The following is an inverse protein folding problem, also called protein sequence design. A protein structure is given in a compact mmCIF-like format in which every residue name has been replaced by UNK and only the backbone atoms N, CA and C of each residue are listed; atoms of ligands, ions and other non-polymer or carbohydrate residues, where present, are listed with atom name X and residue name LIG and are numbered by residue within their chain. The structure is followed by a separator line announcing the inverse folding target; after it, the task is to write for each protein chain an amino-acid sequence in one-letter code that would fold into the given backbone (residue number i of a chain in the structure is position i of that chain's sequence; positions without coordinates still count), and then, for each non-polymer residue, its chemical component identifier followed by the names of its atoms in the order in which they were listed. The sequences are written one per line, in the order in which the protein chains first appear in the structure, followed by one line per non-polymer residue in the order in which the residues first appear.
data_IF_051467594737
#
_entry.id   IF_051467594737
#
_cell.length_a   1.000
_cell.length_b   1.000
_cell.length_c   1.000
_cell.angle_alpha   90.00
_cell.angle_beta   90.00
_cell.angle_gamma   90.00
#
_symmetry.space_group_name_H-M   'P 1'
#
loop_
_entity.id
_entity.type
_entity.pdbx_description
1 polymer ?
#
# COMPACT_ATOMS: atom_id res chain seq x y z
N UNK A 1 -12.08 -20.66 27.55
CA UNK A 1 -10.68 -19.25 27.97
C UNK A 1 -9.96 -20.07 27.08
N UNK A 2 -9.25 -19.78 25.55
CA UNK A 2 -8.22 -20.02 25.16
C UNK A 2 -7.63 -19.09 24.37
N UNK A 3 -6.28 -19.13 26.01
CA UNK A 3 -5.12 -17.96 25.10
C UNK A 3 -4.21 -18.50 24.31
N UNK A 4 -3.90 -18.10 23.11
CA UNK A 4 -2.75 -18.59 22.59
C UNK A 4 -2.70 -17.10 21.47
N UNK A 5 -1.66 -16.44 21.34
CA UNK A 5 -0.23 -17.11 21.57
C UNK A 5 0.43 -15.29 21.86
N UNK A 6 1.07 -15.13 22.94
CA UNK A 6 2.31 -13.83 22.96
C UNK A 6 3.22 -14.39 22.30
N UNK A 7 3.46 -13.89 21.32
CA UNK A 7 5.03 -13.97 20.62
C UNK A 7 5.55 -13.17 19.65
N UNK A 8 6.21 -12.18 19.15
CA UNK A 8 7.29 -11.77 19.61
C UNK A 8 7.54 -10.44 20.82
N UNK A 9 8.63 -10.05 21.28
CA UNK A 9 9.39 -9.24 21.78
C UNK A 9 10.32 -9.64 21.37
N UNK A 10 11.02 -8.45 20.37
CA UNK A 10 12.33 -7.79 20.28
C UNK A 10 12.39 -6.84 19.36
N UNK A 11 13.21 -5.47 19.62
CA UNK A 11 13.96 -4.81 19.15
C UNK A 11 13.50 -4.48 17.32
N UNK A 12 12.46 -4.93 16.39
CA UNK A 12 12.00 -4.92 15.45
C UNK A 12 11.21 -3.88 15.21
N UNK A 13 11.08 -2.52 14.17
CA UNK A 13 10.04 -2.21 13.99
C UNK A 13 9.03 -3.38 13.52
N UNK A 14 7.80 -3.58 14.18
CA UNK A 14 7.31 -4.27 13.60
C UNK A 14 6.12 -3.88 11.97
N UNK A 15 5.77 -4.44 11.55
CA UNK A 15 5.54 -4.55 9.74
C UNK A 15 4.50 -3.29 9.58
N UNK A 16 3.46 -3.16 10.42
CA UNK A 16 2.75 -1.90 10.65
C UNK A 16 3.76 -0.43 10.65
N UNK A 17 4.72 -0.43 11.79
CA UNK A 17 6.11 0.39 11.62
C UNK A 17 6.59 0.85 10.49
N UNK A 18 6.38 -0.05 10.07
CA UNK A 18 7.46 -0.05 8.43
C UNK A 18 6.35 0.58 7.37
N UNK A 19 5.09 0.54 7.39
CA UNK A 19 4.85 0.86 6.35
C UNK A 19 3.77 2.49 6.88
N UNK A 20 3.99 2.86 8.27
CA UNK A 20 4.03 4.00 8.80
C UNK A 20 2.25 4.37 9.61
N UNK A 21 1.89 2.91 9.28
CA UNK A 21 0.62 3.33 9.87
C UNK A 21 0.42 3.40 11.39
N UNK A 22 -0.41 4.25 11.74
CA UNK A 22 -0.82 4.26 13.06
C UNK A 22 -2.13 4.26 13.70
N UNK A 23 -2.74 3.86 15.00
CA UNK A 23 -4.35 4.10 15.41
C UNK A 23 -4.94 4.81 14.94
N UNK A 24 -6.14 4.52 13.97
CA UNK A 24 -7.27 5.63 14.02
C UNK A 24 -7.01 6.21 12.59
N UNK A 25 -5.52 5.57 12.17
CA UNK A 25 -5.66 6.01 10.51
C UNK A 25 -6.75 5.19 9.27
N UNK A 26 -7.26 5.77 8.67
CA UNK A 26 -7.87 4.97 7.60
C UNK A 26 -7.16 4.58 6.29
N UNK A 27 -7.30 3.36 6.10
CA UNK A 27 -6.11 2.83 5.16
C UNK A 27 -6.97 1.98 4.16
N UNK A 28 -7.08 2.33 3.20
CA UNK A 28 -8.04 1.96 1.86
C UNK A 28 -7.36 0.54 1.17
N UNK A 29 -7.80 -0.53 0.98
CA UNK A 29 -7.42 -1.95 0.16
C UNK A 29 -8.18 -2.02 -1.66
N UNK A 30 -7.27 -1.71 -2.24
CA UNK A 30 -7.31 -1.68 -4.11
C UNK A 30 -6.67 -2.61 -4.44
N UNK A 31 -6.95 -3.33 -5.66
CA UNK A 31 -6.64 -4.62 -6.05
C UNK A 31 -6.79 -6.26 -5.00
N UNK A 32 -7.49 -6.15 -3.99
CA UNK A 32 -7.33 -7.87 -3.44
C UNK A 32 -7.53 -8.49 -4.30
N UNK A 33 -6.72 -9.70 -4.02
CA UNK A 33 -7.23 -11.30 -4.66
C UNK A 33 -6.91 -12.15 -3.78
N UNK A 34 -6.92 -13.67 -4.35
CA UNK A 34 -6.84 -14.98 -3.03
C UNK A 34 -5.57 -14.45 -3.25
N UNK A 35 -3.93 -14.20 -3.71
CA UNK A 35 -2.77 -14.13 -3.77
C UNK A 35 -2.58 -13.46 -2.56
N UNK A 36 -2.99 -12.30 -2.36
CA UNK A 36 -2.69 -11.35 -1.08
C UNK A 36 -1.98 -11.65 -0.05
N UNK A 37 -1.12 -11.28 0.86
CA UNK A 37 0.09 -11.43 2.08
C UNK A 37 -1.58 -11.05 3.10
N UNK A 38 -1.84 -11.94 3.68
CA UNK A 38 -2.79 -12.26 4.82
C UNK A 38 -2.05 -11.82 6.09
N UNK A 39 -0.84 -12.19 6.30
CA UNK A 39 -0.47 -11.38 7.68
C UNK A 39 -0.07 -10.54 7.41
N UNK A 40 0.59 -9.90 6.14
CA UNK A 40 0.12 -8.44 6.44
C UNK A 40 -0.93 -7.42 6.48
N UNK A 41 -2.00 -8.55 6.09
CA UNK A 41 -3.28 -7.66 6.31
C UNK A 41 -3.65 -7.58 7.77
N UNK A 42 -3.43 -9.14 8.48
CA UNK A 42 -4.39 -9.21 9.73
C UNK A 42 -3.35 -8.12 10.54
N UNK A 43 -1.77 -7.64 10.59
CA UNK A 43 -1.29 -6.65 11.51
C UNK A 43 -1.67 -5.13 10.93
N UNK A 44 -1.81 -4.92 9.82
CA UNK A 44 -2.08 -3.59 9.59
C UNK A 44 -3.45 -3.45 10.15
N UNK A 45 -4.61 -4.50 9.89
CA UNK A 45 -5.57 -4.50 10.50
C UNK A 45 -5.84 -4.39 12.14
N UNK A 46 -4.84 -5.47 12.75
CA UNK A 46 -4.42 -5.07 14.12
C UNK A 46 -4.24 -3.58 14.64
N UNK A 47 -3.66 -2.67 13.45
CA UNK A 47 -2.94 -1.58 14.09
C UNK A 47 -4.02 -0.51 13.86
N UNK A 48 -4.79 -0.45 12.29
CA UNK A 48 -5.62 0.81 12.47
C UNK A 48 -6.86 0.44 12.24
N UNK A 49 -7.32 -1.05 12.59
CA UNK A 49 -8.98 -1.25 12.86
C UNK A 49 -9.60 -1.98 11.34
N UNK A 50 -10.11 -1.62 10.80
CA UNK A 50 -10.58 -2.06 9.48
C UNK A 50 -9.90 -1.52 8.47
N UNK A 51 -9.83 -2.21 7.03
CA UNK A 51 -9.09 -2.26 5.82
C UNK A 51 -10.79 -1.85 4.90
N UNK A 52 -10.31 -0.39 4.71
CA UNK A 52 -11.87 -0.30 4.03
C UNK A 52 -11.18 -0.43 2.29
N UNK A 53 -12.37 -0.93 1.95
CA UNK A 53 -12.57 -0.99 0.25
C UNK A 53 -12.62 0.24 -0.78
N UNK A 54 -11.90 -0.32 -1.81
CA UNK A 54 -12.55 1.20 -2.90
C UNK A 54 -14.00 1.90 -3.05
N UNK A 55 -14.87 0.97 -2.50
CA UNK A 55 -15.83 1.68 -2.57
C UNK A 55 -16.62 2.59 -1.15
N UNK A 56 -15.80 3.16 -0.47
CA UNK A 56 -15.34 3.76 0.13
C UNK A 56 -15.77 5.63 -0.39
N UNK A 57 -16.87 6.41 0.66
CA UNK A 57 -17.14 7.63 0.43
C UNK A 57 -15.85 8.45 1.25
N UNK A 58 -15.24 7.62 2.21
CA UNK A 58 -14.61 8.06 3.36
C UNK A 58 -13.35 8.95 2.50
N UNK A 59 -12.62 9.87 3.44
CA UNK A 59 -11.07 10.62 3.26
C UNK A 59 -10.30 9.82 4.14
N UNK A 60 -9.29 9.04 3.19
CA UNK A 60 -8.25 7.94 4.00
C UNK A 60 -6.98 8.54 3.84
N UNK A 61 -6.25 8.39 4.38
CA UNK A 61 -4.93 8.83 5.08
C UNK A 61 -3.60 7.65 4.44
N UNK A 62 -3.88 6.19 3.95
CA UNK A 62 -3.40 5.74 3.25
C UNK A 62 -4.16 4.73 2.00
N UNK A 63 -3.58 4.30 0.93
CA UNK A 63 -4.41 3.40 0.24
C UNK A 63 -3.13 2.19 0.18
N UNK A 64 -3.46 0.95 0.30
CA UNK A 64 -2.63 -0.22 -0.19
C UNK A 64 -3.25 -0.77 -1.42
N UNK A 65 -2.36 -0.79 -2.48
CA UNK A 65 -2.94 -1.48 -3.79
C UNK A 65 -1.93 -2.55 -3.88
N UNK A 66 -2.41 -3.25 -4.49
CA UNK A 66 -1.77 -5.08 -5.02
C UNK A 66 -1.81 -4.75 -6.11
N UNK A 67 -1.13 -4.93 -7.08
CA UNK A 67 -1.30 -4.66 -8.55
C UNK A 67 0.14 -5.58 -8.85
N UNK A 68 -0.77 -6.73 -9.54
CA UNK A 68 0.42 -7.93 -10.41
C UNK A 68 0.76 -7.08 -12.23
N UNK A 69 1.80 -7.49 -12.68
CA UNK A 69 1.57 -7.45 -14.07
C UNK A 69 0.19 -8.15 -14.83
N UNK A 70 0.15 -7.53 -15.33
CA UNK A 70 -1.69 -7.99 -16.14
C UNK A 70 -2.57 -7.69 -15.76
N UNK A 71 -2.78 -7.38 -14.42
CA UNK A 71 -3.92 -6.52 -13.76
C UNK A 71 -4.93 -5.45 -14.70
N UNK A 72 -4.04 -4.62 -15.34
CA UNK A 72 -4.85 -3.77 -15.93
C UNK A 72 -3.14 -2.81 -16.38
N UNK A 73 -4.22 -1.49 -16.03
CA UNK A 73 -3.33 -0.46 -15.94
C UNK A 73 -2.62 0.61 -14.44
N UNK A 74 -1.10 0.37 -14.50
CA UNK A 74 -0.90 1.04 -12.94
C UNK A 74 -1.12 1.93 -13.14
N UNK A 75 -0.92 2.94 -14.27
CA UNK A 75 -0.87 4.68 -14.22
C UNK A 75 -2.75 4.73 -14.02
N UNK A 76 -3.45 4.61 -13.76
CA UNK A 76 -5.13 4.43 -13.71
C UNK A 76 -5.33 3.97 -12.61
N UNK A 77 -5.03 2.78 -12.36
CA UNK A 77 -5.13 2.34 -10.74
C UNK A 77 -4.41 3.39 -9.97
N UNK A 78 -3.15 4.13 -10.15
CA UNK A 78 -2.20 4.76 -9.27
C UNK A 78 -3.33 6.07 -9.02
N UNK A 79 -4.29 6.74 -10.37
CA UNK A 79 -4.90 7.83 -10.22
C UNK A 79 -6.10 7.59 -9.67
N UNK A 80 -6.54 6.27 -9.23
CA UNK A 80 -7.84 6.13 -8.73
C UNK A 80 -7.30 6.16 -7.11
N UNK A 81 -6.13 5.74 -6.91
CA UNK A 81 -5.90 5.83 -5.47
C UNK A 81 -5.97 7.36 -5.13
N UNK A 82 -5.62 7.92 -6.00
CA UNK A 82 -5.36 9.55 -4.92
C UNK A 82 -6.29 10.04 -5.10
N UNK A 83 -7.66 9.59 -5.79
CA UNK A 83 -9.41 9.85 -5.66
C UNK A 83 -10.05 10.40 -3.66
N UNK A 84 -10.03 9.26 -3.03
CA UNK A 84 -9.74 9.22 -2.12
C UNK A 84 -8.79 9.94 -0.92
N UNK A 85 -7.73 9.69 -1.36
CA UNK A 85 -6.48 10.41 -0.19
C UNK A 85 -6.21 11.80 0.07
N UNK A 86 -6.09 11.56 1.14
CA UNK A 86 -5.77 12.66 1.76
C UNK A 86 -4.54 13.41 1.55
N UNK A 87 -4.53 15.01 1.57
CA UNK A 87 -3.45 15.83 0.96
C UNK A 87 -1.62 15.35 1.30
N UNK A 88 -1.59 14.54 2.95
CA UNK A 88 -0.56 14.51 3.61
C UNK A 88 -0.67 12.73 3.36
N UNK A 89 -1.49 12.07 2.73
CA UNK A 89 -1.52 10.54 2.95
C UNK A 89 -0.52 9.65 1.52
N UNK A 90 -0.79 8.50 1.88
CA UNK A 90 0.30 7.85 1.22
C UNK A 90 -0.36 6.50 0.85
N UNK A 91 0.44 6.33 -0.73
CA UNK A 91 -0.33 5.42 -1.33
C UNK A 91 1.46 4.07 -0.99
N UNK A 92 0.66 2.85 -0.37
CA UNK A 92 1.61 2.04 -0.45
C UNK A 92 1.64 0.56 -1.97
N UNK A 93 2.21 1.00 -3.35
CA UNK A 93 1.77 0.06 -3.72
C UNK A 93 2.70 -1.30 -3.96
N UNK A 94 1.88 -2.67 -3.59
CA UNK A 94 2.46 -4.01 -3.50
C UNK A 94 2.74 -4.58 -4.78
N UNK A 95 3.82 -5.07 -5.45
CA UNK A 95 3.98 -5.89 -6.47
C UNK A 95 4.71 -7.11 -5.92
N UNK A 96 4.28 -8.29 -6.63
CA UNK A 96 5.30 -9.83 -6.57
C UNK A 96 6.55 -9.37 -6.61
N UNK A 97 7.25 -10.11 -5.56
CA UNK A 97 9.20 -9.62 -6.03
C UNK A 97 9.18 -10.34 -7.18
N UNK A 98 10.44 -9.91 -7.40
CA UNK A 98 11.36 -10.69 -8.78
C UNK A 98 11.60 -11.90 -8.63
N UNK A 99 11.41 -12.51 -9.66
CA UNK A 99 11.02 -14.09 -9.81
C UNK A 99 9.56 -14.61 -9.18
N UNK A 100 8.61 -13.70 -9.31
CA UNK A 100 7.60 -14.54 -8.78
C UNK A 100 6.19 -13.82 -10.18
N UNK A 101 5.22 -14.66 -10.42
CA UNK A 101 3.79 -15.02 -11.73
C UNK A 101 3.81 -13.43 -11.25
N UNK A 102 3.37 -12.46 -11.97
CA UNK A 102 2.70 -11.20 -11.97
C UNK A 102 3.50 -9.76 -11.57
N UNK A 103 5.28 -10.24 -11.77
CA UNK A 103 5.73 -9.18 -11.02
C UNK A 103 6.45 -7.96 -12.04
N UNK A 104 6.24 -7.17 -11.39
CA UNK A 104 6.14 -5.78 -12.34
C UNK A 104 7.83 -5.20 -12.15
N UNK A 105 7.81 -4.63 -13.26
CA UNK A 105 9.06 -4.27 -13.66
C UNK A 105 9.88 -2.79 -12.67
N UNK A 106 10.65 -2.00 -12.19
CA UNK A 106 10.94 -1.03 -11.10
C UNK A 106 10.81 -0.32 -12.21
N UNK A 107 10.89 -0.17 -13.49
CA UNK A 107 10.74 1.05 -14.69
C UNK A 107 9.38 1.47 -14.71
N UNK A 108 9.00 0.67 -15.01
CA UNK A 108 7.26 1.06 -14.92
C UNK A 108 6.85 1.29 -13.72
N UNK A 109 6.79 1.25 -12.47
CA UNK A 109 6.54 1.33 -11.43
C UNK A 109 6.84 3.01 -11.27
N UNK A 110 8.02 3.49 -11.49
CA UNK A 110 8.38 4.71 -11.41
C UNK A 110 8.10 5.45 -12.70
N UNK A 111 7.59 4.81 -13.64
CA UNK A 111 6.94 5.62 -14.80
C UNK A 111 5.75 5.80 -14.52
N UNK A 112 4.53 5.13 -14.29
CA UNK A 112 3.54 5.11 -13.87
C UNK A 112 2.93 5.66 -12.35
N UNK A 113 4.04 6.09 -11.90
CA UNK A 113 4.25 6.65 -10.62
C UNK A 113 4.38 8.27 -11.03
N UNK A 114 5.32 8.83 -12.02
CA UNK A 114 5.36 9.86 -11.88
C UNK A 114 4.99 10.52 -13.18
N UNK A 115 4.35 9.73 -13.92
CA UNK A 115 2.77 10.19 -14.29
C UNK A 115 1.44 10.39 -13.80
N UNK A 116 0.91 9.71 -12.65
CA UNK A 116 0.35 9.97 -11.71
C UNK A 116 0.33 11.21 -10.53
N UNK A 117 2.19 12.00 -11.30
CA UNK A 117 2.14 12.94 -9.96
C UNK A 117 2.52 12.25 -8.79
N UNK A 118 2.97 10.99 -8.76
CA UNK A 118 3.54 10.34 -7.28
C UNK A 118 5.30 10.66 -7.67
N UNK A 119 5.71 10.71 -6.38
CA UNK A 119 7.25 10.25 -5.88
C UNK A 119 7.20 8.75 -5.06
N UNK A 120 8.06 8.03 -5.41
CA UNK A 120 8.87 6.80 -4.82
C UNK A 120 9.62 7.57 -3.89
N UNK A 121 9.73 7.27 -2.22
CA UNK A 121 10.32 7.61 -1.17
C UNK A 121 10.73 6.38 -0.63
N UNK A 122 10.37 5.10 -0.65
CA UNK A 122 11.21 4.05 0.06
C UNK A 122 10.84 2.69 -0.90
N UNK A 123 11.13 1.68 -0.94
CA UNK A 123 10.43 0.44 -0.79
C UNK A 123 10.82 -0.39 0.15
N UNK A 124 10.19 -1.43 0.75
CA UNK A 124 10.19 -2.14 2.08
C UNK A 124 9.70 -3.51 1.47
N UNK A 125 10.55 -4.66 2.02
CA UNK A 125 9.82 -5.89 1.92
C UNK A 125 8.64 -6.17 2.61
N UNK A 126 7.10 -6.52 1.72
CA UNK A 126 5.77 -6.46 2.40
C UNK A 126 5.49 -7.89 2.48
N UNK A 127 6.40 -8.61 3.15
CA UNK A 127 6.03 -9.64 3.67
C UNK A 127 6.78 -10.88 2.96
N UNK A 128 6.32 -12.17 2.27
CA UNK A 128 7.53 -12.85 1.92
C UNK A 128 7.16 -13.09 0.68
N UNK A 129 6.62 -12.90 0.14
CA UNK A 129 6.45 -12.67 -1.64
C UNK A 129 5.80 -11.37 -2.91
N UNK A 130 5.94 -10.07 -1.49
CA UNK A 130 5.49 -8.86 -2.14
C UNK A 130 6.46 -7.45 -1.76
N UNK A 131 6.54 -6.75 -2.58
CA UNK A 131 7.68 -5.71 -1.99
C UNK A 131 6.24 -4.36 -2.32
N UNK A 132 7.22 -3.30 -1.00
CA UNK A 132 5.91 -2.02 -1.19
C UNK A 132 7.31 -0.99 -1.61
N UNK A 133 6.37 -0.75 -2.39
CA UNK A 133 7.19 1.08 -2.65
C UNK A 133 6.30 2.16 -1.84
N UNK A 134 6.86 3.04 -1.55
CA UNK A 134 6.23 4.40 -0.26
C UNK A 134 5.78 4.97 -1.36
N UNK A 135 4.43 5.59 -2.47
CA UNK A 135 4.79 6.70 -3.13
C UNK A 135 3.82 7.47 -2.32
N UNK A 136 4.27 9.18 -2.77
CA UNK A 136 3.50 10.39 -2.33
C UNK A 136 3.43 11.14 -2.96
N UNK A 137 2.43 12.05 -3.17
CA UNK A 137 2.17 13.10 -3.70
C UNK A 137 3.25 14.21 -3.88
N UNK A 138 3.91 14.13 -5.04
CA UNK A 138 4.90 15.51 -5.52
C UNK A 138 4.03 16.90 -5.00
N UNK A 139 5.21 17.53 -3.91
CA UNK A 139 5.16 18.97 -3.78
C UNK A 139 5.15 19.87 -4.81
N UNK A 140 3.92 20.18 -5.75
CA UNK A 140 4.39 20.87 -6.59
C UNK A 140 3.13 20.41 -7.87
N UNK A 141 2.70 18.64 -7.97
CA UNK A 141 0.89 18.46 -8.72
C UNK A 141 -0.30 19.11 -8.66
N UNK A 142 0.17 19.70 -7.36
CA UNK A 142 -1.33 20.45 -7.64
C UNK A 142 -0.48 22.21 -7.26
N UNK A 143 -0.63 21.84 -8.66
CA UNK A 143 -0.62 23.48 -9.02
C UNK A 143 -1.03 23.48 -10.36
N UNK A 144 -2.65 23.99 -10.27
CA UNK A 144 -3.55 24.79 -10.84
C UNK A 144 -4.83 24.50 -10.40
N UNK A 145 -5.31 25.70 -10.25
CA UNK A 145 -7.10 25.92 -9.67
C UNK A 145 -7.84 25.15 -10.75
#
# INVERSE_FOLDING_TARGET
MSATAGQAADGVRSLADRFGIEPGMVVMEMGYDDDVDQDLRDVLTDRCGELVDEDTDEVVDAVLVWYRDGDGDLFELLVDALGPLADNGVVWLLTPKAGRDGHVEPSEVAESAQTAGLQQTSTISAGRDWSGARLVLRRGAKAKK
#
